data_IF_049979393134
#
_entry.id   IF_049979393134
#
_cell.length_a   1.000
_cell.length_b   1.000
_cell.length_c   1.000
_cell.angle_alpha   90.00
_cell.angle_beta   90.00
_cell.angle_gamma   90.00
#
_symmetry.space_group_name_H-M   'P 1'
#
loop_
_entity.id
_entity.type
_entity.pdbx_description
1 polymer ?
#
# COMPACT_ATOMS: atom_id res chain seq x y z
N UNK A 1 -3.95 27.13 -14.63
CA UNK A 1 -4.11 25.92 -15.14
C UNK A 1 -4.75 25.15 -15.96
N UNK A 2 -4.49 24.25 -16.69
CA UNK A 2 -5.38 23.98 -18.18
C UNK A 2 -5.80 22.29 -17.33
N UNK A 3 -7.30 22.11 -17.56
CA UNK A 3 -7.78 20.73 -16.83
C UNK A 3 -7.05 19.78 -17.01
N UNK A 4 -6.97 18.74 -16.46
CA UNK A 4 -5.84 18.06 -16.46
C UNK A 4 -6.48 16.80 -17.41
N UNK A 5 -7.32 16.63 -18.13
CA UNK A 5 -8.08 15.90 -19.31
C UNK A 5 -8.24 16.70 -20.23
N UNK A 6 -7.99 17.94 -20.53
CA UNK A 6 -7.88 19.01 -21.82
C UNK A 6 -9.49 19.53 -22.32
N UNK A 7 -10.27 19.20 -21.21
CA UNK A 7 -11.73 19.90 -21.75
C UNK A 7 -11.70 21.00 -20.59
N UNK A 8 -12.02 22.50 -21.19
CA UNK A 8 -11.94 23.56 -20.46
C UNK A 8 -13.51 23.89 -19.68
N UNK A 9 -13.62 24.08 -18.34
CA UNK A 9 -14.45 24.61 -18.03
C UNK A 9 -14.62 25.97 -16.94
N UNK A 10 -15.25 26.67 -16.65
CA UNK A 10 -14.76 27.83 -15.58
C UNK A 10 -16.11 27.87 -14.33
N UNK A 11 -15.88 27.88 -13.33
CA UNK A 11 -16.88 27.92 -12.08
C UNK A 11 -17.54 29.60 -12.24
N UNK A 12 -18.72 29.34 -12.49
CA UNK A 12 -19.73 30.28 -12.32
C UNK A 12 -20.25 30.40 -11.05
N UNK A 13 -20.07 31.72 -10.22
CA UNK A 13 -20.85 31.45 -8.82
C UNK A 13 -22.17 31.10 -8.41
N UNK A 14 -22.64 31.57 -9.21
CA UNK A 14 -24.48 31.72 -9.74
C UNK A 14 -24.42 29.72 -9.97
N UNK A 15 -23.92 29.29 -11.35
CA UNK A 15 -24.58 28.23 -12.26
C UNK A 15 -23.66 27.21 -12.12
N UNK A 16 -22.27 27.22 -11.17
CA UNK A 16 -21.49 26.00 -10.61
C UNK A 16 -20.71 26.10 -12.09
N UNK A 17 -20.11 24.59 -11.92
CA UNK A 17 -19.56 24.29 -13.21
C UNK A 17 -20.39 24.73 -14.72
N UNK A 18 -18.95 25.32 -15.70
CA UNK A 18 -19.73 25.32 -17.19
C UNK A 18 -18.90 24.56 -17.76
N UNK A 19 -19.10 23.65 -18.65
CA UNK A 19 -17.97 23.51 -19.51
C UNK A 19 -18.78 24.68 -21.10
N UNK A 20 -17.73 25.09 -21.84
CA UNK A 20 -17.90 25.85 -23.05
C UNK A 20 -18.05 25.27 -23.80
N UNK A 21 -17.32 23.94 -24.65
CA UNK A 21 -17.51 23.22 -25.56
C UNK A 21 -17.51 21.50 -25.04
N UNK A 22 -18.76 20.89 -25.39
CA UNK A 22 -19.40 20.11 -25.09
C UNK A 22 -18.47 19.48 -25.55
N UNK A 23 -18.37 17.84 -25.42
CA UNK A 23 -18.14 16.63 -26.38
C UNK A 23 -19.48 16.38 -27.07
N UNK A 24 -19.20 16.45 -28.37
CA UNK A 24 -20.40 15.80 -29.60
C UNK A 24 -20.07 14.85 -30.40
N UNK A 25 -18.34 14.24 -30.57
CA UNK A 25 -17.88 13.67 -31.46
C UNK A 25 -16.94 12.70 -30.84
N UNK A 26 -16.61 11.12 -31.02
CA UNK A 26 -15.51 10.69 -30.94
C UNK A 26 -14.14 10.94 -31.28
N UNK A 27 -14.31 12.16 -32.20
CA UNK A 27 -12.72 12.25 -32.52
C UNK A 27 -12.48 14.03 -30.98
N UNK A 28 -13.91 14.40 -30.83
CA UNK A 28 -13.33 15.26 -29.67
C UNK A 28 -12.91 14.01 -28.26
N UNK A 29 -13.70 13.18 -28.74
CA UNK A 29 -12.93 12.23 -27.34
C UNK A 29 -11.80 11.60 -27.43
N UNK A 30 -11.11 11.56 -28.50
CA UNK A 30 -10.03 10.95 -28.88
C UNK A 30 -8.74 12.16 -28.45
N UNK A 31 -9.04 13.22 -28.44
CA UNK A 31 -8.24 14.61 -27.91
C UNK A 31 -8.07 14.92 -26.35
N UNK A 32 -8.90 13.70 -25.65
CA UNK A 32 -9.13 13.57 -24.39
C UNK A 32 -7.36 13.21 -23.77
N UNK A 33 -6.84 13.81 -22.96
CA UNK A 33 -5.72 13.96 -22.52
C UNK A 33 -5.90 12.22 -20.99
N UNK A 34 -5.31 11.69 -20.89
CA UNK A 34 -5.51 10.50 -20.28
C UNK A 34 -4.87 11.19 -18.53
N UNK A 35 -5.26 10.83 -17.44
CA UNK A 35 -5.21 11.11 -16.06
C UNK A 35 -3.95 10.45 -15.51
N UNK A 36 -2.72 10.88 -15.16
CA UNK A 36 -1.75 10.37 -15.00
C UNK A 36 -1.84 10.96 -13.52
N UNK A 37 -2.30 9.30 -13.00
CA UNK A 37 -2.15 9.39 -11.20
C UNK A 37 -0.69 8.71 -10.67
N UNK A 38 0.16 8.09 -11.45
CA UNK A 38 1.12 7.69 -10.74
C UNK A 38 2.24 8.41 -10.04
N UNK A 39 2.39 9.79 -10.87
CA UNK A 39 2.97 10.45 -9.64
C UNK A 39 2.34 10.93 -8.20
N UNK A 40 1.30 11.08 -8.10
CA UNK A 40 0.86 11.23 -6.95
C UNK A 40 0.88 10.27 -6.26
N UNK A 41 0.96 8.84 -6.94
CA UNK A 41 0.87 7.04 -6.11
C UNK A 41 2.43 7.31 -5.37
N UNK A 42 3.06 7.52 -6.60
CA UNK A 42 4.57 7.43 -6.20
C UNK A 42 5.28 8.41 -5.07
N UNK A 43 4.72 9.49 -5.05
CA UNK A 43 4.53 10.37 -4.14
C UNK A 43 4.10 9.99 -2.35
N UNK A 44 2.97 9.44 -2.74
CA UNK A 44 2.64 8.48 -1.51
C UNK A 44 2.93 7.37 -0.94
N UNK A 45 3.57 6.65 -1.66
CA UNK A 45 4.35 5.75 -1.63
C UNK A 45 5.74 6.10 -0.94
N UNK A 46 6.26 6.82 -1.56
CA UNK A 46 7.74 7.31 -1.34
C UNK A 46 7.30 8.09 0.17
N UNK A 47 6.61 8.68 0.72
CA UNK A 47 5.81 9.29 1.95
C UNK A 47 5.77 7.99 3.08
N UNK A 48 4.68 7.35 3.05
CA UNK A 48 4.66 6.48 3.45
C UNK A 48 6.06 5.50 4.26
N UNK A 49 7.35 5.27 3.12
CA UNK A 49 8.45 4.24 3.01
C UNK A 49 9.13 5.37 4.21
N UNK A 50 9.15 6.53 4.10
CA UNK A 50 10.23 7.31 4.89
C UNK A 50 9.34 7.50 6.50
N UNK A 51 8.25 7.34 6.64
CA UNK A 51 7.49 7.13 7.83
C UNK A 51 7.73 6.05 8.55
N UNK A 52 7.93 4.96 7.75
CA UNK A 52 7.85 3.31 8.45
C UNK A 52 9.79 3.42 8.53
N UNK A 53 10.56 3.84 8.11
CA UNK A 53 12.06 4.36 7.88
C UNK A 53 11.96 5.03 9.50
N UNK A 54 11.29 5.76 9.57
CA UNK A 54 11.49 6.96 10.80
C UNK A 54 10.67 6.05 11.83
N UNK A 55 10.14 5.26 11.67
CA UNK A 55 9.65 4.77 12.78
C UNK A 55 10.07 3.80 13.73
N UNK A 56 11.06 2.72 12.47
CA UNK A 56 12.05 1.77 12.76
C UNK A 56 13.18 2.76 14.04
N UNK A 57 13.20 4.10 13.61
CA UNK A 57 14.61 4.69 14.05
C UNK A 57 14.18 4.91 15.76
N UNK A 58 12.66 5.24 15.97
CA UNK A 58 12.04 5.29 17.25
C UNK A 58 12.02 4.61 17.77
N UNK A 59 11.69 3.28 16.80
CA UNK A 59 11.27 1.88 17.67
C UNK A 59 13.50 1.08 18.56
N UNK A 60 14.10 1.51 17.64
CA UNK A 60 15.59 1.16 17.91
C UNK A 60 15.59 2.34 19.60
N UNK A 61 15.38 3.21 19.35
CA UNK A 61 15.78 4.57 19.84
C UNK A 61 15.33 4.07 21.22
N UNK A 62 13.54 3.49 21.33
CA UNK A 62 13.10 2.73 22.46
C UNK A 62 13.99 1.87 22.92
N UNK A 63 13.88 1.01 22.59
CA UNK A 63 14.74 -0.28 23.30
C UNK A 63 16.32 -0.03 23.64
N UNK A 64 16.85 0.86 23.15
CA UNK A 64 18.15 1.78 23.94
C UNK A 64 17.86 2.28 25.00
N UNK A 65 16.78 2.95 25.47
CA UNK A 65 16.11 3.91 26.41
C UNK A 65 16.00 2.65 27.45
N UNK A 66 15.16 1.22 27.11
CA UNK A 66 14.64 0.48 27.80
C UNK A 66 15.83 -0.34 28.68
N UNK A 67 17.20 -0.74 27.69
CA UNK A 67 18.41 -0.59 28.19
C UNK A 67 18.84 0.14 29.04
N UNK A 68 19.14 0.86 29.01
CA UNK A 68 19.51 1.92 29.51
C UNK A 68 18.78 2.22 31.45
N UNK A 69 17.43 2.27 31.18
CA UNK A 69 16.78 1.97 32.70
C UNK A 69 16.70 0.88 32.95
N UNK A 70 16.88 -0.31 32.65
CA UNK A 70 17.42 -1.36 33.15
C UNK A 70 18.57 -1.62 34.11
N UNK A 71 19.73 -0.77 33.22
CA UNK A 71 21.21 -0.63 33.69
C UNK A 71 21.06 0.07 34.60
N UNK A 72 20.60 1.10 35.13
CA UNK A 72 19.90 2.13 36.19
C UNK A 72 19.24 1.46 37.49
N UNK A 73 18.43 0.59 37.12
CA UNK A 73 17.70 -0.28 38.34
C UNK A 73 18.37 -1.44 38.47
N UNK A 74 19.81 -1.88 37.71
CA UNK A 74 20.92 -2.90 38.40
C UNK A 74 21.58 -1.87 39.14
N UNK A 75 22.20 -0.70 38.99
CA UNK A 75 23.07 0.26 39.67
C UNK A 75 22.28 0.06 40.62
N UNK A 76 20.81 0.66 41.03
CA UNK A 76 20.15 1.26 41.92
C UNK A 76 19.87 0.19 43.05
N UNK A 77 19.92 -1.14 42.50
CA UNK A 77 19.96 -2.39 43.52
C UNK A 77 21.36 -2.66 43.98
N UNK A 78 22.50 -2.74 43.19
CA UNK A 78 23.92 -2.94 43.93
C UNK A 78 24.56 -1.75 44.39
N UNK A 79 24.07 -0.50 44.60
CA UNK A 79 25.39 0.60 44.79
C UNK A 79 24.38 1.42 46.16
N UNK A 80 25.18 1.31 47.44
CA UNK A 80 24.87 2.42 48.13
C UNK A 80 23.60 3.63 47.53
N UNK A 81 23.04 4.49 48.52
CA UNK A 81 21.82 5.11 48.61
C UNK A 81 22.67 6.46 48.69
N UNK A 82 22.21 7.24 47.59
CA UNK A 82 22.88 8.69 47.87
C UNK A 82 22.74 9.34 48.92
N UNK A 83 23.71 10.00 49.48
CA UNK A 83 22.83 10.76 51.11
C UNK A 83 21.61 11.32 50.76
N UNK A 84 21.11 11.32 51.76
CA UNK A 84 19.48 11.81 51.78
C UNK A 84 18.67 11.29 51.68
N UNK A 85 19.45 10.08 51.02
CA UNK A 85 17.82 9.25 50.24
C UNK A 85 18.31 7.91 50.75
N UNK A 86 16.66 7.05 50.90
CA UNK A 86 16.52 5.68 51.32
C UNK A 86 16.77 5.00 49.87
N UNK A 87 17.65 3.83 49.87
CA UNK A 87 17.70 2.58 49.35
C UNK A 87 16.35 2.71 48.30
N UNK A 88 15.75 2.37 49.11
CA UNK A 88 14.19 1.94 48.73
C UNK A 88 13.33 3.34 47.88
N UNK A 89 14.00 4.28 47.69
CA UNK A 89 12.87 5.51 46.79
C UNK A 89 13.86 5.08 46.07
N UNK A 90 15.20 5.33 45.75
CA UNK A 90 16.10 5.01 44.75
C UNK A 90 15.79 3.90 43.73
N UNK A 91 15.60 2.86 43.95
CA UNK A 91 14.99 2.01 44.07
C UNK A 91 13.90 1.59 42.84
N UNK A 92 12.99 2.26 43.73
CA UNK A 92 11.43 2.42 43.26
C UNK A 92 11.28 3.24 41.92
N UNK A 93 12.06 4.44 41.84
CA UNK A 93 12.06 5.68 40.72
C UNK A 93 13.00 4.51 39.85
N UNK A 94 14.12 4.31 40.19
CA UNK A 94 14.49 3.56 38.44
C UNK A 94 13.81 2.58 38.29
N UNK A 95 13.07 1.71 38.79
CA UNK A 95 11.81 0.61 38.51
C UNK A 95 11.12 1.70 37.45
N UNK A 96 10.49 2.54 38.33
CA UNK A 96 9.25 3.43 37.55
C UNK A 96 9.72 4.14 36.11
N UNK A 97 10.70 4.06 36.29
CA UNK A 97 12.08 4.97 34.78
C UNK A 97 11.68 3.79 33.66
N UNK A 98 11.93 2.79 34.31
CA UNK A 98 12.21 1.19 32.85
C UNK A 98 10.73 1.04 32.73
N UNK A 99 9.67 0.71 33.44
CA UNK A 99 8.12 0.84 33.28
C UNK A 99 8.01 1.77 31.89
N UNK A 100 8.25 3.32 32.33
CA UNK A 100 8.02 3.53 31.56
C UNK A 100 8.54 3.81 30.19
N UNK A 101 9.63 3.36 30.29
CA UNK A 101 10.94 2.80 28.71
C UNK A 101 10.00 2.14 27.95
N UNK A 102 9.39 0.99 28.80
CA UNK A 102 9.01 -0.01 28.73
C UNK A 102 7.55 0.03 27.84
N UNK A 103 6.71 1.06 28.38
CA UNK A 103 5.49 1.30 28.12
C UNK A 103 5.86 2.39 26.81
N UNK A 104 6.92 3.13 26.33
CA UNK A 104 7.40 3.70 25.02
C UNK A 104 7.76 2.81 24.62
N UNK A 105 8.29 1.74 24.68
CA UNK A 105 9.10 0.92 24.03
C UNK A 105 7.70 -0.29 22.99
N UNK A 106 6.62 0.01 23.77
CA UNK A 106 5.04 -0.90 23.75
C UNK A 106 4.24 0.04 22.35
N UNK A 107 4.35 1.51 22.98
CA UNK A 107 3.60 2.47 22.21
C UNK A 107 4.46 2.42 20.54
N UNK A 108 6.10 2.38 20.25
CA UNK A 108 6.68 2.31 19.43
C UNK A 108 6.51 1.56 18.44
N UNK A 109 6.22 0.00 19.14
CA UNK A 109 5.68 -1.13 18.38
C UNK A 109 4.89 -1.11 17.98
N UNK A 110 3.41 -0.41 18.66
CA UNK A 110 2.19 -0.25 17.80
C UNK A 110 2.02 0.61 16.50
N UNK A 111 2.83 1.45 16.50
CA UNK A 111 2.90 2.62 15.67
C UNK A 111 4.01 2.42 14.66
N UNK A 112 4.85 1.30 14.65
CA UNK A 112 5.95 0.58 13.65
C UNK A 112 4.74 -0.29 12.77
N UNK A 113 4.03 -0.74 13.55
CA UNK A 113 3.20 -1.73 12.73
C UNK A 113 1.63 -1.01 12.21
N UNK A 114 1.38 0.19 12.80
CA UNK A 114 0.71 0.74 12.15
C UNK A 114 1.16 1.98 10.66
N UNK A 115 2.53 1.88 10.72
CA UNK A 115 3.42 2.68 9.93
C UNK A 115 3.67 1.10 8.27
N UNK A 116 3.74 0.50 8.90
CA UNK A 116 3.58 -0.76 7.90
C UNK A 116 2.04 -0.70 7.79
N UNK A 117 1.11 -1.21 7.90
CA UNK A 117 -0.06 -1.26 7.67
C UNK A 117 -0.40 -0.09 6.55
N UNK A 118 0.32 1.02 6.62
CA UNK A 118 0.29 2.43 5.56
C UNK A 118 0.98 2.27 4.73
N UNK A 119 2.16 2.13 4.55
CA UNK A 119 3.11 1.32 3.49
C UNK A 119 2.79 0.53 2.80
N UNK A 120 1.76 -0.91 3.23
CA UNK A 120 0.91 -1.70 2.60
C UNK A 120 -0.05 -1.39 1.55
N UNK A 121 -0.68 -0.50 1.77
CA UNK A 121 -1.75 0.26 1.43
C UNK A 121 -1.71 1.39 0.81
N UNK A 122 -0.24 1.99 0.72
CA UNK A 122 0.02 2.72 -0.65
C UNK A 122 0.73 2.15 -2.05
N UNK A 123 1.43 0.80 -1.09
CA UNK A 123 2.03 -0.41 -2.18
C UNK A 123 1.15 -0.86 -3.23
N UNK A 124 0.04 -1.23 -2.62
CA UNK A 124 -1.39 -1.12 -3.76
C UNK A 124 -1.66 -0.09 -4.63
N UNK A 125 -2.20 0.79 -3.77
CA UNK A 125 -2.68 1.88 -4.16
C UNK A 125 -1.62 2.41 -5.27
N UNK A 126 -0.30 2.34 -5.51
CA UNK A 126 0.83 2.35 -6.50
C UNK A 126 0.69 1.42 -7.38
N UNK A 127 0.08 0.34 -7.09
CA UNK A 127 0.04 -0.94 -8.01
C UNK A 127 -1.62 -0.61 -9.06
N UNK A 128 -2.37 0.01 -7.87
CA UNK A 128 -3.55 -0.18 -8.70
C UNK A 128 -3.01 0.98 -9.54
N UNK A 129 -2.59 1.91 -9.40
CA UNK A 129 -2.54 3.55 -10.31
C UNK A 129 -1.59 2.90 -11.23
N UNK A 130 -0.70 2.48 -11.49
CA UNK A 130 0.09 1.70 -12.21
C UNK A 130 -0.62 1.04 -13.54
N UNK A 131 -1.45 0.08 -13.26
CA UNK A 131 -2.13 -0.79 -13.79
C UNK A 131 -3.62 0.18 -14.70
N UNK A 132 -3.76 1.31 -13.90
CA UNK A 132 -4.93 1.86 -14.80
C UNK A 132 -4.36 2.95 -16.03
N UNK A 133 -3.33 3.36 -15.63
CA UNK A 133 -2.28 4.39 -16.47
C UNK A 133 -1.52 3.25 -17.57
N UNK A 134 -1.43 2.14 -17.32
CA UNK A 134 -1.06 0.81 -18.19
C UNK A 134 -2.52 0.54 -19.57
N UNK A 135 -3.63 0.37 -18.58
CA UNK A 135 -4.98 -0.11 -19.18
C UNK A 135 -5.51 1.04 -20.13
N UNK A 136 -4.92 2.64 -19.96
CA UNK A 136 -5.32 3.58 -20.29
C UNK A 136 -4.65 3.81 -21.67
N UNK A 137 -2.82 3.69 -21.08
CA UNK A 137 -2.01 3.97 -22.51
C UNK A 137 -1.88 2.61 -23.30
N UNK A 138 -2.64 1.49 -22.98
CA UNK A 138 -2.82 0.68 -24.13
C UNK A 138 -4.21 0.39 -25.11
N UNK A 139 -4.36 1.67 -25.53
CA UNK A 139 -5.27 1.88 -26.53
C UNK A 139 -4.54 1.74 -27.94
N UNK A 140 -3.60 1.02 -28.51
CA UNK A 140 -3.26 0.71 -29.40
C UNK A 140 -3.02 -0.61 -29.82
N UNK A 141 -3.71 -1.18 -31.03
CA UNK A 141 -3.86 -2.48 -31.61
C UNK A 141 -4.98 -3.01 -31.31
N UNK A 142 -5.87 -3.98 -30.91
CA UNK A 142 -7.34 -4.54 -31.11
C UNK A 142 -7.95 -4.28 -32.30
N UNK A 143 -7.44 -4.32 -33.35
CA UNK A 143 -8.10 -4.24 -34.67
C UNK A 143 -7.10 -5.48 -35.35
N UNK A 144 -7.92 -6.35 -34.62
CA UNK A 144 -8.34 -7.79 -35.56
C UNK A 144 -9.00 -7.82 -36.62
N UNK A 145 -8.72 -7.10 -37.85
CA UNK A 145 -9.39 -7.40 -38.85
C UNK A 145 -10.45 -8.75 -38.88
N UNK A 146 -11.81 -8.18 -39.32
CA UNK A 146 -12.79 -9.03 -39.65
C UNK A 146 -13.16 -9.48 -41.04
N UNK A 147 -12.29 -10.35 -41.63
CA UNK A 147 -12.37 -10.24 -42.54
C UNK A 147 -13.06 -11.67 -43.23
N UNK A 148 -14.58 -11.51 -43.34
CA UNK A 148 -15.58 -12.23 -43.49
C UNK A 148 -15.31 -13.01 -44.48
N UNK A 149 -16.06 -14.36 -44.66
CA UNK A 149 -16.47 -14.81 -46.48
C UNK A 149 -16.40 -15.80 -46.58
N UNK A 150 -17.19 -17.06 -46.76
CA UNK A 150 -17.30 -18.18 -47.91
C UNK A 150 -16.54 -19.99 -47.18
N UNK A 151 -17.94 -20.17 -47.21
CA UNK A 151 -17.81 -22.07 -47.10
C UNK A 151 -17.25 -22.70 -48.42
N UNK A 152 -17.14 -23.91 -47.69
CA UNK A 152 -16.72 -24.95 -48.68
C UNK A 152 -16.95 -26.04 -48.33
N UNK A 153 -17.70 -27.26 -48.69
CA UNK A 153 -17.84 -28.92 -48.56
C UNK A 153 -16.62 -29.71 -48.40
N UNK A 154 -16.16 -30.69 -47.38
CA UNK A 154 -16.06 -32.05 -47.86
C UNK A 154 -14.92 -32.57 -46.41
N UNK A 155 -15.26 -32.83 -45.60
CA UNK A 155 -15.92 -34.72 -45.86
C UNK A 155 -14.79 -35.45 -45.83
N UNK A 156 -15.47 -36.64 -44.91
CA UNK A 156 -14.30 -37.73 -44.46
C UNK A 156 -14.08 -37.75 -42.56
N UNK A 157 -14.47 -38.13 -41.62
CA UNK A 157 -14.97 -39.69 -41.39
C UNK A 157 -13.65 -40.15 -41.32
N UNK A 158 -13.92 -40.60 -40.02
CA UNK A 158 -13.17 -42.10 -39.10
C UNK A 158 -12.75 -41.25 -37.90
N UNK A 159 -13.87 -42.20 -36.94
CA UNK A 159 -13.61 -43.39 -36.66
C UNK A 159 -13.79 -43.90 -35.23
N UNK A 160 -14.41 -44.10 -34.47
CA UNK A 160 -13.50 -45.15 -33.51
C UNK A 160 -13.59 -44.73 -31.90
N UNK A 161 -14.37 -45.39 -30.50
CA UNK A 161 -13.51 -45.66 -29.90
C UNK A 161 -14.36 -45.05 -28.41
N UNK A 162 -14.97 -45.99 -27.76
CA UNK A 162 -15.73 -46.00 -26.54
C UNK A 162 -14.56 -45.86 -25.43
N UNK A 163 -15.04 -45.78 -24.17
CA UNK A 163 -14.93 -45.96 -22.80
C UNK A 163 -14.86 -44.71 -21.62
N UNK A 164 -15.34 -45.25 -21.01
CA UNK A 164 -15.10 -44.02 -19.51
C UNK A 164 -14.80 -44.60 -18.38
N UNK A 165 -14.00 -44.69 -17.59
CA UNK A 165 -13.51 -45.05 -16.27
C UNK A 165 -12.43 -43.57 -15.86
N UNK A 166 -12.58 -43.24 -14.34
CA UNK A 166 -13.10 -44.02 -13.14
C UNK A 166 -11.77 -44.11 -12.10
N UNK A 167 -11.74 -43.17 -10.99
CA UNK A 167 -10.74 -42.89 -10.28
C UNK A 167 -11.06 -42.13 -8.95
N UNK A 168 -11.97 -42.53 -7.82
CA UNK A 168 -12.03 -41.96 -7.01
C UNK A 168 -10.66 -41.86 -6.07
N UNK A 169 -10.46 -40.95 -4.62
CA UNK A 169 -9.31 -41.20 -3.76
C UNK A 169 -8.28 -40.72 -3.34
N UNK A 170 -7.28 -39.94 -2.65
CA UNK A 170 -8.34 -39.75 -1.24
C UNK A 170 -7.68 -38.85 -0.71
N UNK A 171 -7.71 -38.54 0.40
CA UNK A 171 -7.77 -37.46 1.77
C UNK A 171 -6.20 -38.08 2.28
N UNK A 172 -5.16 -37.59 2.67
CA UNK A 172 -4.62 -37.94 3.63
C UNK A 172 -4.36 -36.84 4.39
N UNK A 173 -4.71 -36.58 6.07
CA UNK A 173 -4.43 -36.08 7.12
C UNK A 173 -3.01 -37.11 7.81
N UNK A 174 -2.17 -36.39 8.26
CA UNK A 174 -1.46 -36.73 9.23
C UNK A 174 -0.62 -35.64 9.93
#
# INVERSE_FOLDING_TARGET
MPPRIGVNFEIDDNKGPIIDTPIRSLEQVKQLHDMDFSKAAEATLAAAAAAEAAARKVMTAAKAVLVEAKTAVDIAERSPAPRGQTKRVVVDGAQAKAKAANAGLRQAKTDLAAKQATLAAASEAHTAATAATTATGSGAEAGGSAQGGGGGDGGGDQGGGAGPSGGDGAASKR
#
